data_IF_140871725600
#
_entry.id   IF_140871725600
#
_cell.length_a   1.000
_cell.length_b   1.000
_cell.length_c   1.000
_cell.angle_alpha   90.00
_cell.angle_beta   90.00
_cell.angle_gamma   90.00
#
_symmetry.space_group_name_H-M   'P 1'
#
loop_
_entity.id
_entity.type
_entity.pdbx_description
1 polymer ?
#
# COMPACT_ATOMS: atom_id res chain seq x y z
N UNK A 1 19.95 3.46 -13.96
CA UNK A 1 18.32 4.94 -14.05
C UNK A 1 17.39 4.20 -14.03
N UNK A 2 16.54 4.67 -12.73
CA UNK A 2 15.12 4.41 -12.27
C UNK A 2 13.89 3.78 -13.47
N UNK A 3 14.10 4.47 -14.44
CA UNK A 3 13.07 3.96 -15.46
C UNK A 3 14.06 2.63 -16.29
N UNK A 4 14.78 2.56 -15.84
CA UNK A 4 15.36 1.17 -16.67
C UNK A 4 15.05 0.19 -15.42
N UNK A 5 15.01 0.10 -14.53
CA UNK A 5 14.79 -1.24 -13.62
C UNK A 5 13.08 -0.79 -13.27
N UNK A 6 12.27 -0.13 -13.48
CA UNK A 6 11.34 -0.09 -14.02
C UNK A 6 10.36 -0.92 -15.20
N UNK A 7 11.22 -0.83 -16.74
CA UNK A 7 11.12 -1.53 -17.32
C UNK A 7 11.55 -3.00 -17.52
N UNK A 8 12.93 -2.94 -16.16
CA UNK A 8 13.17 -4.24 -16.17
C UNK A 8 12.32 -5.02 -15.81
N UNK A 9 11.23 -4.73 -14.83
CA UNK A 9 10.22 -5.57 -13.91
C UNK A 9 8.86 -5.67 -15.04
N UNK A 10 9.14 -5.53 -16.52
CA UNK A 10 8.31 -5.16 -17.57
C UNK A 10 6.99 -4.06 -16.95
N UNK A 11 7.05 -3.40 -16.50
CA UNK A 11 5.91 -1.94 -16.41
C UNK A 11 6.29 -1.16 -17.31
N UNK A 12 4.94 -0.98 -17.38
CA UNK A 12 4.82 0.06 -18.78
C UNK A 12 5.72 1.27 -18.13
N UNK A 13 6.21 2.68 -19.20
CA UNK A 13 6.79 3.68 -18.73
C UNK A 13 6.39 4.89 -19.69
N UNK A 14 6.41 5.92 -18.78
CA UNK A 14 6.24 7.18 -19.97
C UNK A 14 4.71 7.92 -19.13
N UNK A 15 4.11 8.97 -19.35
CA UNK A 15 3.33 9.70 -18.83
C UNK A 15 2.09 9.12 -18.22
N UNK A 16 2.16 9.24 -16.64
CA UNK A 16 1.71 8.60 -16.02
C UNK A 16 1.97 6.92 -15.30
N UNK A 17 2.85 6.62 -15.86
CA UNK A 17 3.31 5.32 -15.27
C UNK A 17 4.90 5.49 -14.89
N UNK A 18 5.21 7.10 -14.35
CA UNK A 18 6.48 6.78 -13.85
C UNK A 18 6.42 6.62 -12.14
N UNK A 19 7.22 5.49 -12.02
CA UNK A 19 7.41 5.51 -10.64
C UNK A 19 8.21 6.36 -9.31
N UNK A 20 8.35 6.41 -8.88
CA UNK A 20 9.34 7.33 -7.37
C UNK A 20 10.58 5.87 -7.31
N UNK A 21 11.56 6.40 -6.60
CA UNK A 21 12.61 5.76 -6.99
C UNK A 21 12.11 4.72 -5.64
N UNK A 22 11.67 4.88 -4.57
CA UNK A 22 11.00 4.26 -3.09
C UNK A 22 9.71 2.97 -4.14
N UNK A 23 9.06 3.75 -5.02
CA UNK A 23 7.95 2.82 -5.64
C UNK A 23 8.85 1.60 -6.23
N UNK A 24 9.65 2.03 -7.16
CA UNK A 24 10.35 0.61 -7.74
C UNK A 24 10.93 -0.56 -7.04
N UNK A 25 11.76 0.22 -5.78
CA UNK A 25 12.20 -1.02 -4.93
C UNK A 25 11.13 -1.41 -4.00
N UNK A 26 10.28 -1.13 -4.14
CA UNK A 26 9.21 -1.57 -3.66
C UNK A 26 8.72 -3.09 -4.80
N UNK A 27 8.45 -2.53 -5.38
CA UNK A 27 8.14 -3.47 -6.47
C UNK A 27 8.92 -4.43 -6.70
N UNK A 28 10.10 -4.28 -6.75
CA UNK A 28 11.62 -5.20 -7.25
C UNK A 28 11.43 -6.35 -5.87
N UNK A 29 11.24 -6.09 -4.80
CA UNK A 29 11.53 -7.13 -3.58
C UNK A 29 9.95 -7.26 -3.72
N UNK A 30 8.95 -7.41 -3.91
CA UNK A 30 7.50 -7.74 -4.06
C UNK A 30 7.53 -8.81 -5.22
N UNK A 31 7.97 -8.30 -6.13
CA UNK A 31 7.64 -9.44 -7.06
C UNK A 31 9.32 -10.35 -7.28
N UNK A 32 10.34 -9.67 -6.45
CA UNK A 32 10.54 -11.23 -6.16
C UNK A 32 10.64 -11.80 -5.14
N UNK A 33 9.73 -11.47 -4.67
CA UNK A 33 9.34 -12.97 -3.67
C UNK A 33 7.87 -13.42 -3.88
N UNK A 34 7.99 -13.37 -5.45
CA UNK A 34 7.01 -14.04 -6.18
C UNK A 34 5.31 -13.51 -6.62
N UNK A 35 5.15 -12.55 -5.76
CA UNK A 35 3.69 -11.44 -5.84
C UNK A 35 4.01 -11.18 -7.57
N UNK A 36 2.36 -11.70 -8.48
CA UNK A 36 2.47 -11.15 -9.44
C UNK A 36 1.66 -9.75 -9.69
N UNK A 37 2.03 -8.38 -9.99
CA UNK A 37 1.26 -7.33 -9.70
C UNK A 37 1.12 -6.28 -11.26
N UNK A 38 0.17 -5.62 -11.32
CA UNK A 38 -0.40 -5.29 -12.46
C UNK A 38 -1.00 -3.42 -12.11
N UNK A 39 0.35 -2.80 -12.66
CA UNK A 39 0.19 -0.93 -12.01
C UNK A 39 -1.17 -0.37 -13.08
N UNK A 40 -1.21 0.59 -11.79
CA UNK A 40 -2.26 1.37 -12.20
C UNK A 40 -1.92 2.86 -13.18
N UNK A 41 -2.57 3.30 -14.03
CA UNK A 41 -2.17 4.43 -14.79
C UNK A 41 -2.52 5.20 -13.97
N UNK A 42 -1.57 6.81 -13.29
CA UNK A 42 -1.70 7.64 -12.59
C UNK A 42 -3.34 8.60 -13.49
N UNK A 43 -4.02 9.14 -12.78
CA UNK A 43 -4.67 10.04 -13.93
C UNK A 43 -3.96 11.17 -14.22
N UNK A 44 -3.50 11.78 -15.31
CA UNK A 44 -3.59 12.94 -15.96
C UNK A 44 -4.17 14.22 -15.74
N UNK A 45 -5.74 13.48 -15.28
CA UNK A 45 -6.81 14.86 -14.48
C UNK A 45 -6.77 14.47 -13.32
N UNK A 46 -5.86 13.98 -12.38
CA UNK A 46 -5.83 14.24 -10.93
C UNK A 46 -6.74 13.25 -10.59
N UNK A 47 -7.43 12.33 -10.71
CA UNK A 47 -8.68 11.67 -9.95
C UNK A 47 -8.07 10.37 -8.89
N UNK A 48 -8.14 10.24 -7.84
CA UNK A 48 -7.65 9.15 -7.07
C UNK A 48 -7.89 7.98 -7.46
N UNK A 49 -6.54 6.93 -7.19
CA UNK A 49 -6.32 5.46 -8.30
C UNK A 49 -5.36 4.86 -7.37
N UNK A 50 -5.81 3.49 -6.96
CA UNK A 50 -5.11 2.25 -6.38
C UNK A 50 -3.42 2.50 -6.98
N UNK A 51 -2.45 1.93 -6.41
CA UNK A 51 -1.08 1.70 -6.63
C UNK A 51 -0.95 0.69 -7.92
N UNK A 52 -1.48 -0.46 -7.59
CA UNK A 52 -1.59 -1.31 -8.57
C UNK A 52 -2.73 -2.65 -7.91
N UNK A 53 -2.81 -3.35 -9.18
CA UNK A 53 -3.74 -4.55 -8.86
C UNK A 53 -2.64 -6.06 -8.53
N UNK A 54 -3.08 -6.59 -7.76
CA UNK A 54 -2.18 -7.60 -6.84
C UNK A 54 -3.18 -9.19 -7.80
N UNK A 55 -2.56 -9.46 -8.84
CA UNK A 55 -2.68 -10.43 -9.88
C UNK A 55 -2.61 -11.96 -8.74
N UNK A 56 -2.02 -12.44 -8.19
CA UNK A 56 -1.52 -13.42 -7.54
C UNK A 56 -3.13 -13.77 -5.87
N UNK A 57 -3.16 -12.44 -6.23
CA UNK A 57 -4.10 -12.35 -4.66
C UNK A 57 -5.57 -12.00 -5.42
N UNK A 58 -6.07 -12.16 -6.67
CA UNK A 58 -7.37 -12.89 -7.18
C UNK A 58 -7.85 -11.26 -7.70
N UNK A 59 -6.78 -10.62 -8.16
CA UNK A 59 -6.97 -9.06 -9.04
C UNK A 59 -7.18 -8.13 -7.75
N UNK A 60 -7.70 -8.26 -6.49
CA UNK A 60 -7.38 -6.83 -5.92
C UNK A 60 -6.24 -5.73 -6.19
N UNK A 61 -7.43 -4.52 -6.09
CA UNK A 61 -6.23 -3.19 -6.10
C UNK A 61 -5.82 -2.61 -4.68
N UNK A 62 -4.48 -2.38 -4.70
CA UNK A 62 -3.58 -2.03 -2.91
C UNK A 62 -3.43 -0.64 -3.43
N UNK A 63 -3.32 0.00 -2.30
CA UNK A 63 -2.63 0.97 -2.03
C UNK A 63 -1.47 0.94 -1.23
N UNK A 64 -0.04 1.38 -1.65
CA UNK A 64 1.11 1.02 -0.87
C UNK A 64 1.23 2.30 0.22
N UNK A 65 1.55 2.18 0.95
CA UNK A 65 2.36 3.71 2.05
C UNK A 65 3.29 3.10 3.03
N UNK A 66 4.50 4.00 2.52
CA UNK A 66 5.81 3.90 3.20
C UNK A 66 5.86 5.05 4.62
N UNK A 67 5.29 4.60 5.53
CA UNK A 67 5.73 5.28 7.17
C UNK A 67 7.09 5.59 6.93
N UNK A 68 7.67 6.75 7.69
CA UNK A 68 8.51 7.49 7.50
C UNK A 68 9.42 6.50 8.85
N UNK A 69 8.69 6.08 9.52
CA UNK A 69 8.85 5.13 11.23
C UNK A 69 7.95 4.34 11.25
N UNK A 70 8.34 3.16 11.84
CA UNK A 70 7.78 1.90 11.64
C UNK A 70 6.79 2.05 12.85
N UNK A 71 5.95 2.42 12.96
CA UNK A 71 4.80 2.89 14.11
C UNK A 71 3.71 3.42 14.01
N UNK A 72 2.78 2.90 14.75
CA UNK A 72 1.41 3.15 14.35
C UNK A 72 1.21 4.61 14.20
N UNK A 73 1.51 5.39 14.67
CA UNK A 73 1.03 6.75 14.55
C UNK A 73 1.42 7.22 13.05
N UNK A 74 2.60 7.03 12.59
CA UNK A 74 2.83 7.36 11.28
C UNK A 74 2.07 6.40 10.10
N UNK A 75 2.10 5.08 10.44
CA UNK A 75 0.94 4.74 9.86
C UNK A 75 -0.37 4.79 9.47
N UNK A 76 -1.36 5.30 11.04
CA UNK A 76 -2.32 5.68 10.73
C UNK A 76 -3.11 7.09 9.91
N UNK A 77 -1.57 8.03 9.98
CA UNK A 77 -1.83 9.17 9.57
C UNK A 77 -2.02 8.91 7.90
N UNK A 78 -1.06 8.12 7.62
CA UNK A 78 -0.58 7.73 5.82
C UNK A 78 -2.22 7.25 5.34
N UNK A 79 -2.89 5.96 6.66
CA UNK A 79 -3.67 5.78 5.68
C UNK A 79 -5.30 6.38 6.04
N UNK A 80 -5.22 6.75 7.04
CA UNK A 80 -6.35 8.16 7.33
C UNK A 80 -6.86 8.96 6.19
N UNK A 81 -5.41 9.85 6.01
CA UNK A 81 -5.47 10.46 4.81
C UNK A 81 -5.60 9.91 3.46
N UNK A 82 -5.44 8.85 2.87
CA UNK A 82 -5.68 8.20 1.79
C UNK A 82 -6.86 7.92 1.59
N UNK A 83 -7.52 7.54 2.66
CA UNK A 83 -9.08 7.22 3.09
C UNK A 83 -9.64 8.15 2.85
N UNK A 84 -9.75 9.26 3.73
CA UNK A 84 -10.68 10.54 3.80
C UNK A 84 -10.46 11.35 2.54
N UNK A 85 -9.39 11.19 1.75
CA UNK A 85 -9.20 12.05 0.36
C UNK A 85 -10.04 10.89 -0.37
N UNK A 86 -10.06 9.71 -0.36
CA UNK A 86 -10.65 8.63 -1.42
C UNK A 86 -12.51 9.04 -1.35
N UNK A 87 -12.84 9.18 0.24
CA UNK A 87 -13.94 9.35 0.59
C UNK A 87 -15.03 10.50 -0.01
N UNK A 88 -13.79 11.72 -0.18
CA UNK A 88 -14.39 13.29 -0.48
C UNK A 88 -14.73 13.29 -2.10
N UNK A 89 -14.21 12.15 -2.95
CA UNK A 89 -14.51 11.63 -3.96
C UNK A 89 -15.76 10.67 -3.92
N UNK A 90 -16.76 10.87 -4.54
CA UNK A 90 -18.07 10.22 -3.70
C UNK A 90 -18.07 8.38 -4.73
N UNK A 91 -17.48 8.37 -5.91
CA UNK A 91 -17.06 6.62 -6.61
C UNK A 91 -15.94 6.24 -6.18
N UNK A 92 -15.45 6.48 -5.59
CA UNK A 92 -13.56 5.81 -5.00
C UNK A 92 -13.49 5.78 -3.79
N UNK A 93 -12.81 4.47 -3.50
CA UNK A 93 -12.61 4.04 -2.16
C UNK A 93 -10.95 3.66 -2.21
N UNK A 94 -10.51 3.70 -1.18
CA UNK A 94 -8.97 3.38 -0.56
C UNK A 94 -9.24 2.26 0.96
N UNK A 95 -9.23 1.07 0.57
CA UNK A 95 -9.88 -0.02 1.63
C UNK A 95 -8.79 -1.04 1.79
N UNK A 96 -7.72 -1.31 0.88
CA UNK A 96 -6.42 -2.18 1.24
C UNK A 96 -5.46 -1.70 1.09
N UNK A 97 -4.47 -2.34 1.99
CA UNK A 97 -3.30 -1.16 2.13
C UNK A 97 -2.38 -2.17 2.56
N UNK A 98 -1.00 -2.00 1.73
CA UNK A 98 0.12 -2.21 2.53
C UNK A 98 0.60 -1.44 2.65
N UNK A 99 1.62 -1.34 3.89
CA UNK A 99 2.48 -0.77 4.65
C UNK A 99 4.00 -1.28 4.69
N UNK A 100 4.63 -0.27 3.71
CA UNK A 100 5.88 -0.98 3.22
C UNK A 100 7.09 -0.31 4.57
N UNK A 101 7.73 -0.86 5.30
CA UNK A 101 8.68 -0.70 6.44
C UNK A 101 9.90 -0.48 5.82
N UNK A 102 10.15 -1.11 4.37
CA UNK A 102 11.57 -1.60 4.12
C UNK A 102 12.58 -2.57 5.02
N UNK A 103 13.37 -2.26 5.71
CA UNK A 103 14.37 -2.58 6.19
C UNK A 103 14.07 -2.78 7.82
N UNK A 104 13.13 -1.87 8.12
CA UNK A 104 12.73 -1.90 9.55
C UNK A 104 12.03 -3.19 9.93
N UNK A 105 12.23 -3.83 10.72
CA UNK A 105 11.45 -4.68 11.56
C UNK A 105 10.56 -4.44 12.10
N UNK A 106 8.77 -5.18 11.42
CA UNK A 106 7.43 -4.69 11.92
C UNK A 106 7.44 -5.63 13.77
N UNK A 107 7.49 -4.77 14.72
CA UNK A 107 7.63 -4.52 15.55
C UNK A 107 5.88 -5.17 16.11
N UNK A 108 5.99 -6.15 17.25
CA UNK A 108 4.49 -6.90 17.58
C UNK A 108 3.82 -5.84 18.14
N UNK A 109 4.04 -5.19 18.84
CA UNK A 109 3.38 -4.23 19.54
C UNK A 109 2.99 -3.57 18.33
N UNK A 110 3.19 -2.62 17.27
CA UNK A 110 3.05 -2.05 16.06
C UNK A 110 1.75 -2.97 15.58
N UNK A 111 2.22 -4.11 15.51
CA UNK A 111 1.11 -5.06 14.63
C UNK A 111 -0.09 -5.00 15.08
N UNK A 112 -0.02 -5.17 16.58
CA UNK A 112 -1.30 -5.45 17.24
C UNK A 112 -2.02 -3.78 17.40
N UNK A 113 -0.78 -2.75 17.17
CA UNK A 113 -2.03 -1.67 17.56
C UNK A 113 -2.39 -1.42 15.56
N UNK A 114 -1.55 -1.95 15.11
CA UNK A 114 -2.86 -1.72 13.35
C UNK A 114 -4.00 -2.91 13.29
N UNK A 115 -3.69 -3.83 13.77
CA UNK A 115 -4.84 -4.73 14.23
C UNK A 115 -6.21 -4.25 14.15
N UNK A 116 -6.07 -2.97 15.73
CA UNK A 116 -6.89 -1.92 16.75
C UNK A 116 -7.28 -1.25 15.08
N UNK A 117 -6.67 -0.79 13.95
CA UNK A 117 -6.80 0.36 13.65
C UNK A 117 -8.11 0.79 12.98
N UNK A 118 -9.41 -0.13 12.99
CA UNK A 118 -10.84 -0.06 12.40
C UNK A 118 -12.17 0.64 13.66
N UNK A 119 -11.52 -0.25 15.08
CA UNK A 119 -11.72 -0.07 16.54
C UNK A 119 -11.31 1.87 16.65
N UNK A 120 -10.19 1.85 16.68
CA UNK A 120 -9.83 3.18 16.97
C UNK A 120 -10.03 3.93 16.06
N UNK A 121 -10.39 3.92 14.84
CA UNK A 121 -10.58 4.88 13.49
C UNK A 121 -12.19 4.57 12.75
N UNK A 122 -13.01 4.42 13.73
CA UNK A 122 -14.54 4.27 13.13
C UNK A 122 -14.75 4.75 11.71
N UNK A 123 -14.51 6.18 11.70
CA UNK A 123 -14.77 7.30 10.37
C UNK A 123 -14.12 6.25 9.32
N UNK A 124 -12.91 5.93 9.48
CA UNK A 124 -11.85 5.40 8.03
C UNK A 124 -11.18 4.29 8.17
N UNK A 125 -12.51 3.18 8.19
CA UNK A 125 -12.58 2.09 8.09
C UNK A 125 -11.85 1.67 7.18
N UNK A 126 -11.00 0.55 7.35
CA UNK A 126 -10.08 -0.18 5.93
C UNK A 126 -10.52 -1.79 5.87
N UNK A 127 -10.80 -2.31 4.80
CA UNK A 127 -10.99 -3.87 4.61
C UNK A 127 -9.94 -5.08 5.10
N UNK A 128 -8.40 -4.45 4.45
CA UNK A 128 -7.15 -5.21 4.53
C UNK A 128 -6.06 -4.53 4.90
N UNK A 129 -5.15 -4.68 5.50
CA UNK A 129 -3.80 -4.39 6.08
C UNK A 129 -2.91 -5.63 5.71
N UNK A 130 -1.61 -5.05 5.11
CA UNK A 130 -0.49 -5.73 5.46
C UNK A 130 0.77 -5.24 6.02
N UNK A 131 1.59 -5.53 6.92
CA UNK A 131 3.17 -5.01 6.78
C UNK A 131 3.74 -5.72 5.66
N UNK A 132 4.93 -4.76 4.96
CA UNK A 132 5.89 -5.47 4.29
C UNK A 132 6.90 -4.94 5.16
N UNK A 133 7.63 -5.58 5.38
CA UNK A 133 9.53 -5.52 6.48
C UNK A 133 10.45 -6.55 6.25
N UNK A 134 11.23 -6.38 5.64
CA UNK A 134 12.52 -7.24 4.98
C UNK A 134 12.18 -8.35 4.71
N UNK A 135 11.55 -7.96 3.76
CA UNK A 135 10.96 -9.07 1.88
C UNK A 135 10.45 -10.17 2.73
N UNK A 136 9.21 -9.68 4.07
CA UNK A 136 8.45 -10.42 4.84
C UNK A 136 6.77 -9.85 4.22
N UNK A 137 6.32 -10.65 3.64
CA UNK A 137 4.69 -9.99 3.87
C UNK A 137 4.03 -10.77 4.79
N UNK A 138 3.42 -9.89 5.57
CA UNK A 138 2.92 -9.92 6.97
C UNK A 138 0.78 -9.87 6.73
N UNK A 139 0.04 -10.49 6.76
CA UNK A 139 -1.17 -10.28 7.30
C UNK A 139 -1.58 -9.83 8.30
N UNK A 140 -1.82 -8.30 8.83
CA UNK A 140 -2.29 -7.37 9.80
C UNK A 140 -3.82 -8.07 10.09
N UNK A 141 -4.65 -8.75 10.89
CA UNK A 141 -5.95 -8.94 11.27
C UNK A 141 -6.52 -8.02 11.64
N UNK A 142 -7.03 -7.23 10.73
CA UNK A 142 -7.95 -6.29 11.78
C UNK A 142 -9.06 -6.84 12.71
N UNK A 143 -8.94 -6.78 13.51
CA UNK A 143 -10.57 -7.20 14.89
C UNK A 143 -11.42 -6.35 14.37
N UNK A 144 -11.95 -7.57 14.15
CA UNK A 144 -14.16 -6.93 13.80
C UNK A 144 -14.47 -6.71 15.00
N UNK A 145 -14.98 -5.63 14.68
CA UNK A 145 -16.46 -5.11 15.14
C UNK A 145 -17.13 -6.10 16.74
N UNK A 146 -16.63 -5.87 17.91
CA UNK A 146 -17.52 -6.41 18.57
C UNK A 146 -19.14 -5.73 18.74
#
# INVERSE_FOLDING_TARGET
MWLTRQSQLGFPTGPGWELETHEVRFYERFTAAGNDVRLIRKSLAQKPTNDFRWLSRGGIEIEVKRPENPSYASSKQLIQRAVARAKKNHDFVKDRFILDFGDHALNDLVRIQLGRYNDRNPLNQIRELWGWSRDELVQIPLEAKK
#
